data_IF_909575226540
#
_entry.id   IF_909575226540
#
_cell.length_a   1.000
_cell.length_b   1.000
_cell.length_c   1.000
_cell.angle_alpha   90.00
_cell.angle_beta   90.00
_cell.angle_gamma   90.00
#
_symmetry.space_group_name_H-M   'P 1'
#
loop_
_entity.id
_entity.type
_entity.pdbx_description
1 polymer ?
#
# COMPACT_ATOMS: atom_id res chain seq x y z
N UNK A 1 5.31 112.16 -22.04
CA UNK A 1 5.71 110.22 -21.59
C UNK A 1 5.72 110.67 -20.15
N UNK A 2 4.74 110.83 -18.85
CA UNK A 2 4.85 110.89 -17.82
C UNK A 2 6.84 111.00 -17.17
N UNK A 3 7.01 111.21 -16.19
CA UNK A 3 7.94 111.14 -15.54
C UNK A 3 8.03 109.66 -14.68
N UNK A 4 6.48 109.58 -14.47
CA UNK A 4 6.77 107.67 -13.58
C UNK A 4 7.07 106.78 -14.57
N UNK A 5 6.48 106.58 -15.88
CA UNK A 5 6.99 106.00 -16.58
C UNK A 5 9.10 105.78 -16.90
N UNK A 6 9.20 106.96 -17.10
CA UNK A 6 10.52 107.11 -16.89
C UNK A 6 11.27 106.23 -15.85
N UNK A 7 10.87 106.47 -14.69
CA UNK A 7 11.54 105.79 -13.12
C UNK A 7 11.19 104.49 -13.33
N UNK A 8 10.04 103.86 -13.70
CA UNK A 8 9.46 102.44 -13.48
C UNK A 8 10.48 101.70 -14.60
N UNK A 9 10.90 102.38 -16.04
CA UNK A 9 11.81 101.93 -16.51
C UNK A 9 12.80 101.60 -16.33
N UNK A 10 13.61 102.97 -15.72
CA UNK A 10 15.14 102.94 -15.12
C UNK A 10 15.37 101.92 -14.36
N UNK A 11 14.26 102.01 -13.34
CA UNK A 11 14.32 100.36 -11.94
C UNK A 11 14.24 99.09 -12.23
N UNK A 12 13.79 99.05 -13.56
CA UNK A 12 13.22 97.52 -14.19
C UNK A 12 14.33 96.90 -14.69
N UNK A 13 14.98 97.88 -16.64
CA UNK A 13 15.47 97.84 -16.98
C UNK A 13 16.98 96.91 -16.57
N UNK A 14 17.40 97.31 -15.52
CA UNK A 14 19.00 96.62 -14.90
C UNK A 14 18.34 95.55 -14.48
N UNK A 15 17.53 95.21 -13.78
CA UNK A 15 16.97 93.96 -13.74
C UNK A 15 16.41 92.81 -14.35
N UNK A 16 15.55 93.23 -15.54
CA UNK A 16 15.45 92.19 -16.90
C UNK A 16 16.45 91.98 -17.60
N UNK A 17 17.32 92.73 -17.56
CA UNK A 17 18.66 92.75 -18.49
C UNK A 17 19.23 91.87 -17.77
N UNK A 18 19.72 92.20 -16.34
CA UNK A 18 20.26 90.49 -15.63
C UNK A 18 19.40 89.13 -15.09
N UNK A 19 18.37 89.52 -15.49
CA UNK A 19 17.50 87.92 -15.57
C UNK A 19 17.67 87.32 -16.58
N UNK A 20 18.27 88.18 -17.63
CA UNK A 20 18.35 87.88 -19.20
C UNK A 20 19.24 87.12 -19.29
N UNK A 21 20.09 87.81 -19.11
CA UNK A 21 21.54 87.73 -19.37
C UNK A 21 22.13 86.67 -18.04
N UNK A 22 21.40 86.11 -17.09
CA UNK A 22 21.80 85.15 -15.91
C UNK A 22 21.07 83.68 -16.99
N UNK A 23 20.03 83.69 -17.40
CA UNK A 23 19.21 82.84 -17.96
C UNK A 23 20.30 82.28 -19.47
N UNK A 24 20.53 83.17 -20.00
CA UNK A 24 21.35 83.26 -21.68
C UNK A 24 23.04 82.27 -21.13
N UNK A 25 22.90 82.61 -19.85
CA UNK A 25 24.69 82.56 -19.51
C UNK A 25 24.65 81.22 -18.56
N UNK A 26 23.40 80.83 -18.24
CA UNK A 26 23.42 79.76 -17.43
C UNK A 26 23.59 78.32 -17.60
N UNK A 27 23.39 78.13 -19.15
CA UNK A 27 23.72 76.91 -20.28
C UNK A 27 25.41 77.06 -20.43
N UNK A 28 25.88 78.47 -20.27
CA UNK A 28 27.67 78.30 -20.82
C UNK A 28 27.88 78.31 -19.35
N UNK A 29 27.59 78.51 -18.00
CA UNK A 29 28.24 78.82 -17.17
C UNK A 29 27.95 76.55 -16.15
N UNK A 30 26.82 76.55 -16.56
CA UNK A 30 27.02 75.18 -16.53
C UNK A 30 28.05 74.18 -17.06
N UNK A 31 28.21 74.62 -19.02
CA UNK A 31 28.56 73.58 -19.30
C UNK A 31 30.78 74.00 -19.44
N UNK A 32 30.71 75.69 -18.78
CA UNK A 32 32.74 75.97 -19.10
C UNK A 32 32.67 75.89 -17.17
N UNK A 33 31.68 75.72 -15.99
CA UNK A 33 32.43 75.80 -14.59
C UNK A 33 31.36 74.81 -14.00
N UNK A 34 30.30 74.63 -13.86
CA UNK A 34 30.28 72.69 -13.00
C UNK A 34 30.25 71.76 -13.82
N UNK A 35 30.09 71.49 -15.29
CA UNK A 35 30.70 70.21 -15.70
C UNK A 35 31.90 70.10 -15.84
N UNK A 36 33.09 70.68 -15.99
CA UNK A 36 34.44 70.12 -15.61
C UNK A 36 34.77 69.49 -14.28
N UNK A 37 34.28 70.28 -13.56
CA UNK A 37 34.22 69.69 -12.11
C UNK A 37 33.80 69.05 -11.44
N UNK A 38 32.57 68.69 -11.72
CA UNK A 38 31.92 67.17 -11.41
C UNK A 38 32.81 66.30 -12.34
N UNK A 39 32.76 66.37 -13.92
CA UNK A 39 33.98 65.13 -14.20
C UNK A 39 35.21 65.02 -14.05
N UNK A 40 35.69 66.49 -13.24
CA UNK A 40 36.83 66.00 -12.80
C UNK A 40 37.09 65.32 -11.29
N UNK A 41 35.76 65.87 -10.42
CA UNK A 41 35.19 65.07 -8.97
C UNK A 41 35.24 63.48 -9.70
N UNK A 42 34.24 63.26 -10.34
CA UNK A 42 33.96 61.66 -10.72
C UNK A 42 35.38 60.57 -11.37
N UNK A 43 35.94 61.55 -12.10
CA UNK A 43 37.33 60.94 -12.62
C UNK A 43 38.29 60.60 -11.21
N UNK A 44 38.22 62.28 -10.44
CA UNK A 44 39.21 61.91 -8.89
C UNK A 44 38.82 60.41 -8.04
N UNK A 45 37.18 60.51 -8.17
CA UNK A 45 36.56 59.00 -7.32
C UNK A 45 36.67 58.08 -7.70
N UNK A 46 37.27 58.15 -8.84
CA UNK A 46 37.19 56.49 -9.77
C UNK A 46 36.09 55.76 -9.55
N UNK A 47 34.83 56.69 -9.49
CA UNK A 47 33.53 56.24 -9.98
C UNK A 47 33.06 54.78 -11.13
N UNK A 48 33.25 55.95 -12.14
CA UNK A 48 33.07 55.47 -13.00
C UNK A 48 34.07 53.98 -13.46
N UNK A 49 34.97 53.75 -13.31
CA UNK A 49 35.74 53.14 -13.56
C UNK A 49 35.89 51.45 -12.72
N UNK A 50 35.45 52.04 -11.58
CA UNK A 50 35.12 50.63 -10.50
C UNK A 50 34.06 49.30 -11.19
N UNK A 51 32.86 50.42 -11.61
CA UNK A 51 31.33 49.63 -11.88
C UNK A 51 31.71 49.08 -13.79
N UNK A 52 32.52 49.53 -14.22
CA UNK A 52 32.76 49.15 -15.51
C UNK A 52 34.18 47.93 -15.48
N UNK A 53 35.01 48.34 -14.27
CA UNK A 53 36.09 46.91 -14.18
C UNK A 53 35.23 45.60 -13.22
N UNK A 54 34.20 46.18 -12.61
CA UNK A 54 33.21 44.77 -12.49
C UNK A 54 32.65 44.05 -13.34
N UNK A 55 32.25 44.82 -14.55
CA UNK A 55 31.56 43.93 -15.49
C UNK A 55 29.90 44.47 -15.23
N UNK A 56 29.79 45.15 -14.49
CA UNK A 56 28.24 45.05 -13.86
C UNK A 56 27.48 45.94 -15.10
N UNK A 57 27.78 46.18 -15.87
CA UNK A 57 27.52 46.96 -17.28
C UNK A 57 27.51 46.11 -18.08
N UNK A 58 26.37 45.35 -19.33
CA UNK A 58 26.75 44.56 -20.43
C UNK A 58 26.20 45.73 -21.00
N UNK A 59 26.83 46.52 -21.98
CA UNK A 59 26.56 47.19 -23.12
C UNK A 59 26.26 46.16 -24.34
N UNK A 60 24.86 45.77 -24.56
CA UNK A 60 24.44 45.18 -25.65
C UNK A 60 23.62 46.01 -26.97
N UNK A 61 24.38 45.88 -28.45
CA UNK A 61 23.88 46.39 -29.30
C UNK A 61 22.62 46.35 -29.61
N UNK A 62 21.78 46.58 -30.62
CA UNK A 62 20.21 45.98 -30.79
C UNK A 62 20.46 44.78 -31.39
N UNK A 63 21.26 44.68 -32.30
CA UNK A 63 21.65 43.52 -33.03
C UNK A 63 21.72 42.25 -32.13
N UNK A 64 22.67 42.37 -31.51
CA UNK A 64 22.79 41.25 -30.20
C UNK A 64 21.68 41.13 -29.33
N UNK A 65 20.80 42.04 -28.65
CA UNK A 65 19.63 41.53 -28.13
C UNK A 65 18.53 40.46 -29.22
N UNK A 66 18.59 40.94 -30.61
CA UNK A 66 17.59 40.08 -31.26
C UNK A 66 18.03 39.10 -31.77
N UNK A 67 19.46 38.84 -31.90
CA UNK A 67 19.48 37.13 -31.65
C UNK A 67 19.72 36.58 -30.38
N UNK A 68 19.58 36.82 -29.44
CA UNK A 68 19.48 36.14 -28.74
C UNK A 68 18.26 35.62 -27.79
N UNK A 69 17.20 36.39 -28.19
CA UNK A 69 15.37 36.14 -28.15
C UNK A 69 14.71 35.91 -29.25
N UNK A 70 15.38 35.61 -30.52
CA UNK A 70 14.21 35.06 -31.50
C UNK A 70 13.94 33.63 -30.87
N UNK A 71 12.47 33.71 -30.60
CA UNK A 71 11.38 32.75 -30.38
C UNK A 71 11.53 32.49 -32.18
N UNK A 72 11.66 31.02 -32.16
CA UNK A 72 11.76 30.19 -32.92
C UNK A 72 10.35 30.40 -33.90
N UNK A 73 9.59 30.47 -34.95
CA UNK A 73 8.37 31.07 -35.77
C UNK A 73 7.57 29.45 -35.49
N UNK A 74 8.42 28.60 -35.74
CA UNK A 74 7.80 27.06 -35.73
C UNK A 74 6.87 27.08 -34.42
N UNK A 75 7.85 27.40 -33.15
CA UNK A 75 7.17 27.21 -31.70
C UNK A 75 5.94 27.93 -31.84
N UNK A 76 6.21 29.59 -32.20
CA UNK A 76 4.86 29.96 -32.55
C UNK A 76 3.70 29.44 -33.38
N UNK A 77 4.01 28.82 -34.66
CA UNK A 77 2.55 28.19 -34.99
C UNK A 77 2.07 26.93 -34.68
N UNK A 78 3.03 26.31 -33.87
CA UNK A 78 2.42 25.11 -33.09
C UNK A 78 1.82 25.57 -32.00
N UNK A 79 2.00 26.31 -31.45
CA UNK A 79 1.54 26.79 -30.47
C UNK A 79 -0.08 27.28 -30.61
N UNK A 80 -0.30 28.23 -31.94
CA UNK A 80 -1.43 28.68 -32.65
C UNK A 80 -2.10 27.30 -32.75
N UNK A 81 -1.71 25.83 -33.51
CA UNK A 81 -2.45 24.94 -34.45
C UNK A 81 -2.89 24.14 -33.21
N UNK A 82 -2.38 24.49 -31.51
CA UNK A 82 -2.70 24.11 -30.52
C UNK A 82 -2.37 22.50 -29.87
N UNK A 83 -0.50 22.01 -30.58
CA UNK A 83 -0.29 21.16 -30.89
C UNK A 83 0.48 20.98 -29.08
N UNK A 84 0.18 22.00 -28.42
CA UNK A 84 0.58 21.77 -26.76
C UNK A 84 -0.62 21.63 -26.13
N UNK A 85 -0.59 21.48 -25.09
CA UNK A 85 -1.54 21.15 -23.75
C UNK A 85 -0.81 21.54 -22.79
N UNK A 86 -1.61 22.74 -22.18
CA UNK A 86 -1.61 23.32 -20.94
C UNK A 86 -0.33 22.31 -19.92
N UNK A 87 0.15 21.97 -18.74
CA UNK A 87 1.36 21.28 -18.09
C UNK A 87 -0.53 21.04 -17.12
N UNK A 88 -1.32 22.19 -16.53
CA UNK A 88 -2.10 22.32 -15.81
C UNK A 88 -3.51 21.54 -16.26
N UNK A 89 -3.72 21.46 -17.19
CA UNK A 89 -4.56 20.43 -18.26
C UNK A 89 -4.16 18.49 -18.28
N UNK A 90 -3.01 18.50 -18.20
CA UNK A 90 -2.15 17.16 -18.04
C UNK A 90 -1.92 16.75 -16.83
N UNK A 91 -1.72 17.33 -15.84
CA UNK A 91 -1.93 17.25 -14.36
C UNK A 91 -3.59 17.01 -14.05
N UNK A 92 -4.22 18.11 -14.25
CA UNK A 92 -6.19 17.40 -14.31
C UNK A 92 -6.58 15.87 -14.78
N UNK A 93 -6.04 15.62 -15.70
CA UNK A 93 -5.95 14.23 -16.44
C UNK A 93 -5.73 13.14 -15.77
N UNK A 94 -4.10 13.38 -15.17
CA UNK A 94 -3.11 12.48 -14.28
C UNK A 94 -4.17 12.59 -13.33
N UNK A 95 -4.80 13.51 -12.36
CA UNK A 95 -5.78 13.43 -11.33
C UNK A 95 -6.87 12.53 -11.50
N UNK A 96 -7.35 13.02 -12.15
CA UNK A 96 -8.95 12.22 -12.18
C UNK A 96 -9.01 10.28 -13.14
N UNK A 97 -7.98 10.62 -13.53
CA UNK A 97 -7.21 8.63 -13.75
C UNK A 97 -6.72 8.08 -13.10
N UNK A 98 -6.23 8.53 -11.68
CA UNK A 98 -5.33 7.87 -10.75
C UNK A 98 -6.52 8.22 -9.84
N UNK A 99 -7.69 9.14 -9.46
CA UNK A 99 -9.25 9.21 -8.73
C UNK A 99 -10.11 7.53 -9.00
N UNK A 100 -9.75 7.31 -10.57
CA UNK A 100 -10.68 6.36 -11.12
C UNK A 100 -10.29 5.18 -10.65
N UNK A 101 -8.75 4.86 -11.13
CA UNK A 101 -8.07 3.48 -10.70
C UNK A 101 -7.99 3.30 -8.94
N UNK A 102 -7.85 4.54 -8.57
CA UNK A 102 -8.16 3.87 -6.93
C UNK A 102 -9.89 3.20 -6.63
N UNK A 103 -10.49 4.03 -6.95
CA UNK A 103 -11.90 3.80 -6.88
C UNK A 103 -11.96 2.30 -7.56
N UNK A 104 -11.47 2.20 -8.98
CA UNK A 104 -11.32 0.46 -9.35
C UNK A 104 -10.74 -0.68 -8.14
N UNK A 105 -9.78 0.03 -7.82
CA UNK A 105 -8.86 -1.10 -7.31
C UNK A 105 -9.27 -1.19 -5.48
N UNK A 106 -10.33 0.02 -5.25
CA UNK A 106 -11.38 -0.79 -4.62
C UNK A 106 -12.49 -1.35 -3.89
N UNK A 107 -13.19 -1.13 -5.17
CA UNK A 107 -14.10 -1.87 -5.30
C UNK A 107 -13.82 -3.40 -5.87
N UNK A 108 -12.73 -4.05 -6.32
CA UNK A 108 -11.85 -5.10 -6.70
C UNK A 108 -11.56 -5.72 -5.47
N UNK A 109 -11.22 -4.76 -4.64
CA UNK A 109 -10.64 -5.44 -3.64
C UNK A 109 -11.80 -5.78 -2.40
N UNK A 110 -13.00 -4.95 -2.38
CA UNK A 110 -14.18 -5.09 -1.42
C UNK A 110 -14.87 -6.65 -1.72
N UNK A 111 -14.99 -6.70 -3.47
CA UNK A 111 -15.28 -7.68 -4.23
C UNK A 111 -14.56 -9.19 -4.17
N UNK A 112 -13.53 -9.05 -3.75
CA UNK A 112 -12.36 -10.49 -3.24
C UNK A 112 -12.20 -10.58 -1.91
N UNK A 113 -12.88 -9.63 -1.27
CA UNK A 113 -12.70 -10.04 0.30
C UNK A 113 -14.30 -10.26 0.36
N UNK A 114 -15.10 -10.08 0.05
CA UNK A 114 -16.64 -10.98 -0.21
C UNK A 114 -16.63 -12.41 -0.83
N UNK A 115 -15.96 -12.71 -2.07
CA UNK A 115 -16.08 -13.56 -2.37
C UNK A 115 -15.48 -14.89 -1.60
N UNK A 116 -13.95 -14.30 -1.32
CA UNK A 116 -13.23 -14.67 -0.36
C UNK A 116 -14.19 -15.72 1.47
N UNK A 117 -14.86 -14.76 1.62
CA UNK A 117 -16.02 -14.66 3.04
C UNK A 117 -16.89 -16.17 2.51
N UNK A 118 -17.61 -15.73 1.34
CA UNK A 118 -18.37 -16.76 0.49
C UNK A 118 -17.66 -18.35 0.50
N UNK A 119 -16.51 -18.06 0.06
CA UNK A 119 -15.80 -19.24 -0.29
C UNK A 119 -15.68 -20.19 1.20
N UNK A 120 -15.37 -19.19 2.20
CA UNK A 120 -14.87 -20.12 3.35
C UNK A 120 -16.01 -20.25 3.75
N UNK A 121 -17.16 -19.66 4.29
CA UNK A 121 -18.68 -20.35 4.86
C UNK A 121 -18.99 -21.58 4.07
N UNK A 122 -18.72 -21.37 2.41
CA UNK A 122 -18.81 -22.79 1.16
C UNK A 122 -18.21 -23.71 2.07
N UNK A 123 -16.86 -23.70 2.13
CA UNK A 123 -15.71 -24.65 2.58
C UNK A 123 -16.53 -25.05 3.88
N UNK A 124 -16.64 -24.26 5.18
CA UNK A 124 -17.31 -24.45 6.53
C UNK A 124 -18.28 -25.67 6.29
N UNK A 125 -19.47 -25.35 5.05
CA UNK A 125 -20.63 -25.83 5.10
C UNK A 125 -20.35 -27.35 4.39
N UNK A 126 -19.32 -27.53 3.21
CA UNK A 126 -19.05 -28.71 2.64
C UNK A 126 -18.40 -29.65 3.66
N UNK A 127 -17.48 -29.44 5.07
CA UNK A 127 -16.98 -30.14 5.91
C UNK A 127 -17.88 -30.44 7.07
N UNK A 128 -19.19 -29.82 6.80
CA UNK A 128 -20.07 -30.06 7.74
C UNK A 128 -21.15 -31.01 7.25
N UNK A 129 -21.14 -30.89 6.28
CA UNK A 129 -22.13 -31.83 5.01
C UNK A 129 -21.10 -33.60 5.11
N UNK A 130 -19.51 -33.44 5.16
CA UNK A 130 -18.91 -34.21 4.92
C UNK A 130 -18.93 -35.57 5.65
N UNK A 131 -18.89 -34.51 7.59
CA UNK A 131 -18.75 -34.64 8.34
C UNK A 131 -20.35 -35.44 8.97
N UNK A 132 -21.47 -35.63 8.52
CA UNK A 132 -22.37 -35.81 8.40
C UNK A 132 -22.67 -37.07 7.37
N UNK A 133 -22.36 -36.79 6.47
CA UNK A 133 -21.74 -38.25 5.21
C UNK A 133 -21.48 -39.53 5.66
N UNK A 134 -20.34 -39.14 5.94
CA UNK A 134 -19.39 -39.96 7.28
C UNK A 134 -20.26 -40.56 8.24
N UNK A 135 -20.74 -40.10 8.90
CA UNK A 135 -21.50 -40.36 10.28
C UNK A 135 -22.80 -41.27 9.40
N UNK A 136 -23.86 -41.18 8.49
CA UNK A 136 -25.02 -41.74 7.94
C UNK A 136 -24.10 -42.81 6.95
N UNK A 137 -23.21 -43.10 6.54
CA UNK A 137 -22.04 -44.46 6.12
C UNK A 137 -22.21 -44.94 7.16
N UNK A 138 -21.72 -44.50 8.15
CA UNK A 138 -21.42 -45.71 9.36
C UNK A 138 -22.34 -46.27 9.51
N UNK A 139 -23.71 -45.20 9.75
CA UNK A 139 -24.81 -45.93 10.34
C UNK A 139 -25.58 -47.08 9.45
N UNK A 140 -25.27 -46.42 8.15
CA UNK A 140 -25.87 -47.39 7.02
C UNK A 140 -25.09 -49.27 6.90
N UNK A 141 -23.66 -48.89 7.44
CA UNK A 141 -23.01 -50.43 7.12
C UNK A 141 -22.96 -51.00 8.05
N UNK A 142 -23.58 -50.27 9.71
CA UNK A 142 -23.46 -50.56 10.95
C UNK A 142 -22.42 -51.33 11.16
N UNK A 143 -21.52 -49.95 11.20
CA UNK A 143 -19.63 -50.37 11.33
C UNK A 143 -18.49 -49.20 10.73
N UNK A 144 -17.90 -48.79 11.08
CA UNK A 144 -16.70 -48.02 10.68
C UNK A 144 -15.10 -48.48 10.76
N UNK A 145 -14.01 -48.49 10.20
CA UNK A 145 -12.61 -48.79 10.27
C UNK A 145 -12.05 -48.23 11.54
N UNK A 146 -11.48 -48.45 12.46
CA UNK A 146 -11.10 -48.18 13.55
C UNK A 146 -9.40 -48.45 13.53
N UNK A 147 -8.66 -47.53 13.82
CA UNK A 147 -6.97 -47.77 14.44
C UNK A 147 -7.08 -48.44 15.78
N UNK A 148 -6.62 -49.81 16.11
CA UNK A 148 -6.76 -50.07 17.38
C UNK A 148 -5.09 -50.30 17.44
N UNK A 149 -4.56 -49.49 18.95
CA UNK A 149 -3.45 -49.40 19.58
C UNK A 149 -3.24 -50.51 20.42
N UNK A 150 -2.03 -50.97 21.17
CA UNK A 150 -2.33 -51.82 22.53
C UNK A 150 -1.76 -50.80 23.21
N UNK A 151 -1.97 -50.62 24.67
CA UNK A 151 -1.87 -50.09 26.02
C UNK A 151 -1.40 -51.64 26.85
N UNK A 152 -0.60 -51.23 28.25
CA UNK A 152 -0.20 -52.44 29.45
C UNK A 152 -1.17 -51.91 30.79
N UNK A 153 -2.03 -50.67 30.46
CA UNK A 153 -2.76 -50.95 31.45
C UNK A 153 -4.03 -52.14 31.98
N UNK A 154 -3.76 -52.88 32.67
CA UNK A 154 -5.04 -54.07 33.42
C UNK A 154 -6.15 -53.71 33.61
N UNK A 155 -6.06 -52.26 33.85
CA UNK A 155 -7.50 -52.12 34.31
C UNK A 155 -8.76 -52.25 33.49
N UNK A 156 -8.15 -51.94 32.36
CA UNK A 156 -9.02 -51.94 30.56
C UNK A 156 -8.56 -53.32 30.06
N UNK A 157 -8.44 -54.82 30.94
CA UNK A 157 -8.48 -55.87 30.03
C UNK A 157 -9.94 -56.66 30.07
N UNK A 158 -10.15 -56.73 28.60
CA UNK A 158 -11.39 -57.07 28.05
C UNK A 158 -12.07 -55.73 27.57
N UNK A 159 -11.46 -54.27 27.95
CA UNK A 159 -12.63 -53.35 27.91
C UNK A 159 -11.88 -52.66 25.97
N UNK A 160 -12.79 -52.09 25.05
CA UNK A 160 -11.98 -51.35 24.03
C UNK A 160 -12.34 -49.54 24.72
N UNK A 161 -11.01 -48.95 24.84
CA UNK A 161 -11.23 -47.62 24.63
C UNK A 161 -11.16 -47.11 23.46
N UNK A 162 -11.98 -46.33 23.25
CA UNK A 162 -12.63 -45.40 22.18
C UNK A 162 -12.24 -43.86 22.33
N UNK A 163 -11.79 -43.22 21.35
CA UNK A 163 -11.58 -41.72 21.23
C UNK A 163 -12.91 -41.01 21.05
N UNK A 164 -13.24 -40.50 22.10
CA UNK A 164 -14.08 -39.67 22.16
C UNK A 164 -13.88 -38.00 21.23
N UNK A 165 -12.93 -38.04 20.79
CA UNK A 165 -12.42 -36.79 19.68
C UNK A 165 -13.35 -37.09 18.20
N UNK A 166 -13.00 -38.44 18.12
CA UNK A 166 -13.39 -38.83 17.05
C UNK A 166 -14.92 -38.14 16.75
N UNK A 167 -15.93 -37.49 15.72
CA UNK A 167 -16.82 -37.88 15.57
C UNK A 167 -18.05 -38.86 15.29
N UNK A 168 -17.31 -39.88 14.87
CA UNK A 168 -18.04 -41.25 14.52
C UNK A 168 -18.44 -42.00 16.10
N UNK A 169 -17.29 -41.75 16.40
CA UNK A 169 -17.39 -42.64 17.85
C UNK A 169 -18.43 -41.36 19.39
N UNK A 170 -17.82 -40.49 18.75
CA UNK A 170 -18.97 -39.56 19.90
C UNK A 170 -20.06 -39.58 19.73
N UNK A 171 -20.69 -39.59 18.17
CA UNK A 171 -22.23 -39.67 17.99
C UNK A 171 -22.81 -41.14 17.58
N UNK A 172 -22.12 -42.42 17.81
CA UNK A 172 -22.55 -43.38 17.09
C UNK A 172 -22.62 -44.47 18.40
N UNK A 173 -21.56 -44.09 19.27
CA UNK A 173 -21.32 -45.24 20.34
C UNK A 173 -21.39 -44.59 21.39
N UNK A 174 -21.88 -45.40 22.32
CA UNK A 174 -22.15 -44.97 23.86
C UNK A 174 -21.09 -45.87 24.79
N UNK A 175 -20.82 -45.58 26.14
CA UNK A 175 -20.55 -45.78 27.01
C UNK A 175 -20.99 -46.99 27.60
N UNK A 176 -20.31 -48.01 28.31
CA UNK A 176 -20.63 -49.37 28.96
C UNK A 176 -21.58 -49.85 27.50
N UNK A 177 -21.51 -49.69 26.42
CA UNK A 177 -22.30 -51.02 25.80
C UNK A 177 -21.24 -51.60 24.88
N UNK A 178 -21.31 -52.90 24.56
CA UNK A 178 -20.51 -53.86 24.16
C UNK A 178 -20.54 -53.88 22.49
N UNK A 179 -19.63 -54.00 21.76
CA UNK A 179 -19.21 -53.45 20.42
C UNK A 179 -17.83 -54.83 20.32
N UNK A 180 -18.70 -55.08 18.72
CA UNK A 180 -17.28 -55.65 18.13
C UNK A 180 -16.38 -55.41 17.24
N UNK A 181 -15.31 -55.96 17.49
CA UNK A 181 -13.88 -55.74 16.55
C UNK A 181 -13.51 -56.66 15.74
N UNK A 182 -13.91 -56.54 14.57
CA UNK A 182 -13.26 -57.64 13.40
C UNK A 182 -11.98 -57.32 12.65
N UNK A 183 -11.20 -57.95 12.52
CA UNK A 183 -9.71 -58.10 12.07
C UNK A 183 -9.70 -59.50 10.79
N UNK A 184 -9.84 -59.16 9.78
CA UNK A 184 -9.59 -60.65 8.92
C UNK A 184 -10.93 -61.64 9.62
N UNK A 185 -10.43 -62.82 9.71
CA UNK A 185 -11.45 -63.98 10.07
C UNK A 185 -11.53 -63.71 11.42
N UNK A 186 -10.68 -63.02 12.94
CA UNK A 186 -11.00 -62.96 14.26
C UNK A 186 -11.71 -61.83 14.61
N UNK A 187 -12.75 -62.34 15.64
CA UNK A 187 -13.77 -61.31 16.36
C UNK A 187 -13.50 -61.72 17.37
N UNK A 188 -14.03 -60.13 18.37
CA UNK A 188 -13.83 -60.41 19.66
C UNK A 188 -14.89 -59.05 20.30
N UNK A 189 -15.68 -59.34 20.93
CA UNK A 189 -16.92 -58.07 21.68
C UNK A 189 -16.42 -57.73 22.75
N UNK A 190 -16.60 -56.44 22.78
CA UNK A 190 -15.52 -55.63 24.18
C UNK A 190 -16.69 -54.51 24.57
N UNK A 191 -16.61 -54.48 26.13
CA UNK A 191 -17.35 -53.21 26.70
C UNK A 191 -16.72 -51.71 26.16
N UNK A 192 -17.19 -50.95 25.75
CA UNK A 192 -16.76 -50.11 25.16
C UNK A 192 -16.40 -48.64 26.28
N UNK A 193 -15.23 -48.29 26.18
CA UNK A 193 -14.38 -46.77 27.40
C UNK A 193 -14.45 -45.75 26.68
N UNK A 194 -15.26 -44.98 26.55
CA UNK A 194 -15.46 -43.78 25.68
C UNK A 194 -14.79 -42.74 26.44
N UNK A 195 -13.14 -42.48 26.04
CA UNK A 195 -12.33 -41.45 27.06
C UNK A 195 -11.82 -40.40 25.29
N UNK A 196 -11.02 -39.14 25.60
CA UNK A 196 -10.40 -38.96 24.88
C UNK A 196 -8.65 -39.83 24.63
N UNK A 197 -8.31 -40.07 23.59
CA UNK A 197 -7.28 -40.46 23.29
C UNK A 197 -6.31 -40.08 22.55
N UNK A 198 -4.87 -40.25 22.69
CA UNK A 198 -3.74 -39.29 22.23
C UNK A 198 -2.93 -40.60 21.43
N UNK A 199 -2.13 -39.96 20.48
CA UNK A 199 -1.41 -40.78 20.08
C UNK A 199 0.25 -40.09 19.59
N UNK A 200 1.17 -40.44 20.21
CA UNK A 200 2.56 -39.96 20.17
C UNK A 200 2.53 -38.94 20.92
N UNK A 201 1.69 -38.22 22.08
CA UNK A 201 1.43 -37.79 23.08
C UNK A 201 0.55 -36.30 22.42
N UNK A 202 0.06 -36.87 21.26
CA UNK A 202 -1.05 -35.07 20.44
C UNK A 202 -2.12 -36.05 20.52
N UNK A 203 -3.44 -34.88 20.79
CA UNK A 203 -4.89 -35.49 20.99
C UNK A 203 -5.29 -35.67 19.46
N UNK A 204 -5.62 -36.92 19.61
CA UNK A 204 -5.99 -37.42 17.62
C UNK A 204 -7.72 -37.38 17.79
N UNK A 205 -7.90 -37.04 16.45
CA UNK A 205 -9.14 -36.95 15.78
C UNK A 205 -9.63 -37.80 14.88
N UNK A 206 -8.51 -39.18 14.47
CA UNK A 206 -8.97 -40.31 13.69
C UNK A 206 -9.78 -40.95 14.37
N UNK A 207 -10.53 -42.03 14.31
CA UNK A 207 -11.31 -43.37 14.82
C UNK A 207 -10.08 -44.13 14.77
N UNK A 208 -9.95 -44.05 16.48
CA UNK A 208 -8.96 -44.84 17.12
C UNK A 208 -9.50 -45.54 18.18
N UNK A 209 -8.66 -46.45 18.50
CA UNK A 209 -9.39 -47.60 19.81
C UNK A 209 -7.84 -47.71 20.45
N UNK A 210 -8.03 -48.12 21.68
CA UNK A 210 -7.17 -49.03 22.33
C UNK A 210 -7.33 -50.49 22.88
N UNK A 211 -6.36 -50.94 23.21
CA UNK A 211 -6.63 -52.07 24.24
C UNK A 211 -5.87 -52.37 24.56
N UNK A 212 -6.07 -53.59 25.95
CA UNK A 212 -4.49 -54.03 26.09
C UNK A 212 -4.04 -55.00 25.36
N UNK A 213 -3.18 -55.02 25.98
CA UNK A 213 -1.71 -56.23 24.75
C UNK A 213 -2.29 -57.09 24.63
N UNK A 214 -2.77 -58.21 25.81
CA UNK A 214 -3.39 -59.66 25.39
C UNK A 214 -4.30 -59.56 24.47
N UNK A 215 -5.04 -59.11 24.98
CA UNK A 215 -6.73 -58.84 23.62
C UNK A 215 -6.24 -58.35 22.53
N UNK A 216 -5.59 -57.28 22.62
CA UNK A 216 -4.66 -56.80 21.13
C UNK A 216 -4.43 -57.99 20.29
N UNK A 217 -3.24 -58.54 21.23
CA UNK A 217 -2.49 -59.74 20.25
C UNK A 217 -3.76 -60.89 19.37
N UNK A 218 -4.65 -60.83 20.83
CA UNK A 218 -5.76 -62.34 20.15
C UNK A 218 -6.51 -61.71 18.68
N UNK A 219 -6.62 -60.59 19.01
CA UNK A 219 -7.34 -59.61 17.77
C UNK A 219 -6.74 -60.14 16.16
N UNK A 220 -5.33 -59.32 16.47
CA UNK A 220 -4.22 -59.96 15.60
C UNK A 220 -3.35 -60.99 15.44
N UNK A 221 -3.49 -61.91 15.80
CA UNK A 221 -2.63 -62.93 16.00
C UNK A 221 -1.26 -63.33 14.69
N UNK A 222 -2.64 -63.02 13.86
CA UNK A 222 -1.56 -62.86 12.71
C UNK A 222 -1.12 -61.98 12.21
N UNK A 223 -1.25 -60.68 12.90
CA UNK A 223 0.00 -59.28 12.23
C UNK A 223 1.41 -59.74 13.02
N UNK A 224 2.26 -59.89 12.39
CA UNK A 224 4.14 -59.48 13.10
C UNK A 224 3.73 -58.03 13.42
N UNK A 225 3.40 -57.71 14.59
CA UNK A 225 2.82 -56.74 15.39
C UNK A 225 3.87 -55.44 15.11
N UNK A 226 3.19 -54.52 14.24
CA UNK A 226 4.17 -53.08 14.26
C UNK A 226 3.71 -52.00 15.48
N UNK A 227 2.46 -53.26 16.39
CA UNK A 227 2.15 -52.37 17.48
C UNK A 227 0.50 -51.47 17.40
N UNK A 228 0.09 -51.49 15.78
CA UNK A 228 -1.16 -51.12 15.66
C UNK A 228 -1.84 -51.84 14.42
N UNK A 229 -3.09 -51.59 14.42
CA UNK A 229 -3.78 -53.13 13.51
C UNK A 229 -5.10 -52.14 13.18
N UNK A 230 -5.68 -52.31 12.03
CA UNK A 230 -6.88 -51.70 11.57
C UNK A 230 -7.69 -53.28 11.95
N UNK A 231 -8.57 -52.47 12.16
CA UNK A 231 -10.08 -53.15 12.58
C UNK A 231 -11.32 -52.68 12.03
N UNK A 232 -12.73 -53.50 12.00
CA UNK A 232 -13.60 -52.91 11.66
C UNK A 232 -14.86 -52.78 12.86
N UNK A 233 -14.70 -51.95 13.56
CA UNK A 233 -15.73 -51.42 14.32
C UNK A 233 -17.50 -51.39 14.28
N UNK A 234 -18.27 -52.92 14.84
CA UNK A 234 -19.37 -52.92 14.38
C UNK A 234 -20.44 -53.04 15.80
N UNK A 235 -21.86 -52.35 15.56
CA UNK A 235 -22.57 -52.39 16.69
C UNK A 235 -24.19 -53.33 16.01
#
# INVERSE_FOLDING_TARGET
MNEFWKGVLFGLLPTIIMAILSSLFFDIFIDKVILPGVVKQLENQNYVSHDLKEGKFVSTNLDSFNTNHMIDSSILLNLKDGEFVLTKKLESVEENNNERLDKVVKDYKQAIFSQSEEIAFTRSDVDKLKKVITVLDAKLNEGFQVKVYYHHNREYKGQIQLNTNNILIKKLLIHGSEYQLNHASNYADFDAVLRPLSVDGKLSFEPIASLYIDDHNKLFDDAKSSGVGDAQLRW
#
